data_IF_156735579670
#
_entry.id   IF_156735579670
#
_cell.length_a   1.000
_cell.length_b   1.000
_cell.length_c   1.000
_cell.angle_alpha   90.00
_cell.angle_beta   90.00
_cell.angle_gamma   90.00
#
_symmetry.space_group_name_H-M   'P 1'
#
loop_
_entity.id
_entity.type
_entity.pdbx_description
1 polymer ?
#
# COMPACT_ATOMS: atom_id res chain seq x y z
N UNK A 1 -14.75 25.81 -20.69
CA UNK A 1 -14.17 24.77 -20.66
C UNK A 1 -12.84 24.23 -20.20
N UNK A 2 -12.67 25.35 -19.51
CA UNK A 2 -11.06 25.31 -18.38
C UNK A 2 -11.58 24.12 -17.57
N UNK A 3 -10.66 22.96 -17.39
CA UNK A 3 -11.02 22.01 -16.26
C UNK A 3 -11.73 20.69 -16.67
N UNK A 4 -12.05 20.69 -18.70
CA UNK A 4 -12.85 19.90 -18.96
C UNK A 4 -11.67 19.08 -19.92
N UNK A 5 -12.38 17.69 -20.38
CA UNK A 5 -11.75 16.83 -21.40
C UNK A 5 -12.03 17.58 -22.48
N UNK A 6 -11.63 17.77 -23.70
CA UNK A 6 -12.23 17.26 -25.03
C UNK A 6 -11.25 16.78 -25.91
N UNK A 7 -12.28 16.09 -27.23
CA UNK A 7 -11.38 15.55 -28.22
C UNK A 7 -11.03 16.68 -29.12
N UNK A 8 -9.36 16.82 -29.57
CA UNK A 8 -9.04 17.46 -30.80
C UNK A 8 -8.17 16.75 -31.63
N UNK A 9 -8.36 16.95 -32.97
CA UNK A 9 -7.59 16.23 -34.05
C UNK A 9 -6.25 17.33 -34.73
N UNK A 10 -4.72 16.38 -34.45
CA UNK A 10 -4.08 16.65 -34.36
C UNK A 10 -3.70 17.67 -35.82
N UNK A 11 -3.81 18.36 -36.27
CA UNK A 11 -3.91 19.39 -37.19
C UNK A 11 -2.04 19.50 -37.62
N UNK A 12 -1.17 19.77 -37.05
CA UNK A 12 0.07 20.06 -37.14
C UNK A 12 1.06 19.97 -35.95
N UNK A 13 2.24 18.85 -35.86
CA UNK A 13 3.55 18.54 -35.62
C UNK A 13 4.35 19.52 -35.51
N UNK A 14 4.80 20.56 -34.46
CA UNK A 14 5.69 21.07 -34.41
C UNK A 14 6.69 21.17 -33.65
N UNK A 15 8.32 21.07 -33.52
CA UNK A 15 9.41 20.89 -32.76
C UNK A 15 8.63 20.81 -31.24
N UNK A 16 8.05 22.03 -30.97
CA UNK A 16 7.90 22.76 -29.53
C UNK A 16 6.52 22.63 -29.23
N UNK A 17 5.61 22.12 -29.99
CA UNK A 17 3.98 22.23 -29.75
C UNK A 17 3.50 21.60 -30.78
N UNK A 18 2.32 20.84 -30.69
CA UNK A 18 1.39 20.37 -31.39
C UNK A 18 0.11 21.18 -31.39
N UNK A 19 -0.73 21.44 -32.41
CA UNK A 19 -1.36 22.18 -32.34
C UNK A 19 -2.73 21.08 -33.34
N UNK A 20 -3.78 21.21 -32.47
CA UNK A 20 -4.84 20.55 -32.26
C UNK A 20 -5.96 21.39 -32.65
N UNK A 21 -7.13 20.96 -33.55
CA UNK A 21 -8.40 21.46 -33.87
C UNK A 21 -9.52 21.02 -33.22
N UNK A 22 -10.52 21.84 -32.32
CA UNK A 22 -11.19 21.17 -32.13
C UNK A 22 -12.30 22.65 -32.30
N UNK A 23 -13.50 21.90 -33.06
CA UNK A 23 -14.86 22.78 -32.98
C UNK A 23 -14.21 23.81 -34.13
N UNK A 24 -13.46 23.69 -35.29
CA UNK A 24 -13.02 24.96 -35.82
C UNK A 24 -12.05 25.67 -35.21
N UNK A 25 -11.35 25.53 -33.62
CA UNK A 25 -10.60 26.54 -33.26
C UNK A 25 -9.19 25.53 -32.81
N UNK A 26 -7.96 26.59 -32.93
CA UNK A 26 -6.77 26.27 -33.21
C UNK A 26 -6.42 26.09 -31.30
N UNK A 27 -5.75 24.79 -30.80
CA UNK A 27 -5.25 24.47 -29.47
C UNK A 27 -3.76 24.32 -29.74
N UNK A 28 -3.48 24.89 -28.53
CA UNK A 28 -2.05 24.67 -28.55
C UNK A 28 -1.86 23.72 -27.39
N UNK A 29 -0.73 22.52 -27.33
CA UNK A 29 -0.51 21.34 -26.85
C UNK A 29 0.95 20.83 -27.01
N UNK A 30 1.64 22.21 -25.83
CA UNK A 30 2.89 21.88 -25.71
C UNK A 30 3.80 21.31 -25.43
N UNK A 31 5.22 20.91 -25.66
CA UNK A 31 5.70 19.85 -25.48
C UNK A 31 5.80 19.16 -24.04
N UNK A 32 6.10 19.94 -23.17
CA UNK A 32 6.03 19.44 -21.61
C UNK A 32 4.87 19.47 -21.08
N UNK A 33 3.35 19.59 -21.96
CA UNK A 33 2.37 18.99 -21.54
C UNK A 33 1.55 17.51 -22.33
N UNK A 34 2.73 17.15 -22.65
CA UNK A 34 2.73 15.90 -23.57
C UNK A 34 3.48 14.99 -22.88
N UNK A 35 2.61 13.40 -22.70
CA UNK A 35 2.84 12.02 -22.84
C UNK A 35 3.98 12.25 -23.16
N UNK A 36 5.81 11.76 -22.83
CA UNK A 36 6.80 11.18 -23.67
C UNK A 36 6.61 9.88 -24.06
N UNK A 37 6.27 8.97 -24.15
CA UNK A 37 5.86 7.81 -25.04
C UNK A 37 4.82 7.69 -25.42
N UNK A 38 4.22 9.03 -25.42
CA UNK A 38 3.55 9.06 -26.49
C UNK A 38 3.92 9.43 -27.94
N UNK A 39 3.25 8.56 -29.31
CA UNK A 39 3.45 9.22 -30.52
C UNK A 39 1.85 9.46 -31.37
N UNK A 40 2.35 11.00 -31.42
CA UNK A 40 1.44 11.80 -32.07
C UNK A 40 1.16 11.68 -33.52
N UNK A 41 0.27 11.55 -34.08
CA UNK A 41 0.27 11.21 -35.70
C UNK A 41 -0.33 12.45 -36.45
N UNK A 42 0.00 13.22 -37.35
CA UNK A 42 -1.43 14.14 -38.01
C UNK A 42 -2.50 13.18 -38.36
N UNK A 43 -3.97 14.44 -38.02
CA UNK A 43 -5.08 13.49 -38.58
C UNK A 43 -5.48 12.40 -37.39
N UNK A 44 -4.92 12.29 -36.40
CA UNK A 44 -5.42 11.34 -34.64
C UNK A 44 -5.69 12.33 -34.34
N UNK A 45 -7.12 11.77 -33.78
CA UNK A 45 -8.00 12.04 -32.69
C UNK A 45 -7.45 11.78 -31.08
N UNK A 46 -7.25 12.93 -30.46
CA UNK A 46 -6.99 12.54 -28.96
C UNK A 46 -7.69 13.27 -27.89
N UNK A 47 -7.73 12.73 -26.88
CA UNK A 47 -8.35 13.23 -25.79
C UNK A 47 -7.54 13.70 -25.12
N UNK A 48 -7.79 15.21 -24.77
CA UNK A 48 -6.73 16.55 -24.05
C UNK A 48 -7.53 17.06 -23.12
N UNK A 49 -6.79 17.77 -21.98
CA UNK A 49 -7.57 18.38 -21.02
C UNK A 49 -7.41 19.95 -21.15
N UNK A 50 -8.11 20.30 -20.98
CA UNK A 50 -8.17 22.03 -20.69
C UNK A 50 -7.70 22.51 -19.80
N UNK A 51 -6.16 23.14 -20.24
CA UNK A 51 -5.97 23.14 -18.61
C UNK A 51 -5.60 25.01 -18.25
N UNK A 52 -5.76 25.70 -19.57
CA UNK A 52 -6.08 27.25 -19.62
C UNK A 52 -6.11 27.54 -20.91
N UNK A 53 -7.07 28.26 -20.63
CA UNK A 53 -7.63 29.55 -21.67
C UNK A 53 -7.25 31.03 -21.74
N UNK A 54 -6.58 31.35 -22.00
CA UNK A 54 -6.09 33.17 -22.22
C UNK A 54 -6.46 33.75 -23.07
N UNK A 55 -7.09 35.36 -22.94
CA UNK A 55 -7.52 35.81 -23.98
C UNK A 55 -6.25 36.78 -24.31
N UNK A 56 -6.10 37.30 -25.45
CA UNK A 56 -5.00 37.72 -25.62
C UNK A 56 -5.75 39.19 -26.29
N UNK A 57 -5.08 40.13 -25.93
CA UNK A 57 -5.47 41.66 -26.32
C UNK A 57 -5.98 41.79 -27.78
N UNK A 58 -5.35 41.23 -28.83
CA UNK A 58 -5.78 41.03 -30.14
C UNK A 58 -5.53 40.04 -30.97
N UNK A 59 -6.98 39.43 -31.41
CA UNK A 59 -7.38 37.80 -31.78
C UNK A 59 -7.59 36.51 -30.97
N UNK A 60 -7.50 35.44 -31.08
CA UNK A 60 -8.40 34.70 -30.73
C UNK A 60 -7.67 34.46 -29.57
N UNK A 61 -8.47 33.75 -28.59
CA UNK A 61 -7.94 32.94 -27.22
C UNK A 61 -6.70 32.03 -27.22
N UNK A 62 -6.14 31.87 -27.09
CA UNK A 62 -4.74 30.89 -26.97
C UNK A 62 -5.43 29.92 -25.62
N UNK A 63 -5.74 28.37 -25.84
CA UNK A 63 -6.01 27.33 -25.30
C UNK A 63 -4.85 26.54 -25.60
N UNK A 64 -4.53 26.61 -23.88
CA UNK A 64 -3.49 25.13 -23.79
C UNK A 64 -4.18 24.25 -23.20
N UNK A 65 -3.85 23.04 -23.70
CA UNK A 65 -4.30 21.53 -23.25
C UNK A 65 -2.89 20.92 -22.81
N UNK A 66 -3.44 20.05 -22.09
CA UNK A 66 -2.30 18.60 -21.26
C UNK A 66 -2.58 17.06 -21.35
N UNK A 67 -1.95 16.39 -21.73
CA UNK A 67 -2.04 15.30 -21.03
C UNK A 67 -1.20 14.77 -19.92
N UNK A 68 -0.17 15.26 -19.41
CA UNK A 68 0.73 15.14 -18.59
C UNK A 68 0.10 16.01 -16.85
N UNK A 69 -0.79 16.40 -17.08
CA UNK A 69 -1.64 16.62 -15.88
C UNK A 69 -2.38 15.87 -15.09
N UNK A 70 -2.46 16.05 -13.53
CA UNK A 70 -2.44 15.06 -12.52
C UNK A 70 -4.29 15.55 -12.88
N UNK A 71 -4.62 16.43 -12.90
CA UNK A 71 -6.06 16.92 -13.58
C UNK A 71 -6.73 16.34 -14.58
N UNK A 72 -5.92 15.84 -15.18
CA UNK A 72 -6.34 14.77 -16.77
C UNK A 72 -6.64 13.50 -16.23
N UNK A 73 -5.99 12.65 -15.52
CA UNK A 73 -5.81 11.99 -14.70
C UNK A 73 -7.59 11.69 -14.09
N UNK A 74 -7.83 12.13 -13.30
CA UNK A 74 -8.60 12.91 -12.32
C UNK A 74 -10.05 12.81 -13.15
N UNK A 75 -9.89 13.93 -14.25
CA UNK A 75 -11.25 13.78 -14.89
C UNK A 75 -11.61 12.50 -15.98
N UNK A 76 -10.24 11.94 -16.21
CA UNK A 76 -10.81 10.62 -16.96
C UNK A 76 -11.50 9.42 -15.57
N UNK A 77 -10.83 9.14 -14.21
CA UNK A 77 -11.49 8.51 -13.41
C UNK A 77 -13.03 9.19 -13.41
N UNK A 78 -13.35 10.69 -13.33
CA UNK A 78 -14.70 11.03 -13.38
C UNK A 78 -15.40 10.38 -14.71
N UNK A 79 -14.61 10.37 -15.77
CA UNK A 79 -15.91 9.69 -17.14
C UNK A 79 -15.91 8.47 -16.71
N UNK A 80 -15.17 7.56 -16.24
CA UNK A 80 -14.92 5.86 -16.10
C UNK A 80 -16.08 5.57 -15.13
N UNK A 81 -15.97 6.03 -13.93
CA UNK A 81 -16.40 6.00 -12.40
C UNK A 81 -17.35 6.16 -12.69
N UNK A 82 -18.63 5.64 -12.32
CA UNK A 82 -19.93 6.52 -11.83
C UNK A 82 -19.98 6.79 -10.47
N UNK A 83 -19.83 6.11 -9.23
CA UNK A 83 -19.52 6.63 -8.19
C UNK A 83 -18.53 7.58 -7.56
N UNK A 84 -17.50 8.27 -8.62
CA UNK A 84 -17.07 8.99 -8.75
C UNK A 84 -17.52 10.51 -9.27
N UNK A 85 -18.18 10.40 -10.21
CA UNK A 85 -19.10 11.16 -11.10
C UNK A 85 -20.48 11.64 -10.13
N UNK A 86 -20.81 10.98 -9.20
CA UNK A 86 -22.32 11.21 -8.24
C UNK A 86 -21.39 11.29 -7.30
N UNK A 87 -20.10 11.59 -6.79
CA UNK A 87 -19.62 11.88 -5.56
C UNK A 87 -19.79 11.41 -4.50
N UNK A 88 -20.05 10.16 -5.00
CA UNK A 88 -19.81 8.88 -3.55
C UNK A 88 -18.48 8.41 -3.35
N UNK A 89 -17.83 8.31 -4.54
CA UNK A 89 -16.19 8.32 -3.48
C UNK A 89 -15.51 9.18 -4.40
N UNK A 90 -14.87 10.17 -3.55
CA UNK A 90 -13.92 11.39 -3.84
C UNK A 90 -12.25 10.72 -3.70
N UNK A 91 -11.52 11.65 -5.13
CA UNK A 91 -10.02 11.77 -5.16
C UNK A 91 -9.48 12.36 -4.45
N UNK A 92 -8.97 11.86 -3.43
CA UNK A 92 -8.51 12.96 -2.25
C UNK A 92 -6.79 13.34 -2.76
N UNK A 93 -6.16 12.60 -3.36
CA UNK A 93 -4.99 12.79 -3.97
C UNK A 93 -4.41 12.30 -5.10
N UNK A 94 -3.80 12.66 -6.08
CA UNK A 94 -2.56 12.06 -7.18
C UNK A 94 -1.47 12.65 -7.11
N UNK A 95 -0.48 11.72 -7.06
CA UNK A 95 1.11 11.44 -7.48
C UNK A 95 0.67 10.61 -8.54
N UNK A 96 1.98 10.90 -10.02
CA UNK A 96 2.08 11.06 -10.91
C UNK A 96 3.18 11.31 -11.97
N UNK A 97 3.89 10.42 -12.59
CA UNK A 97 4.98 10.53 -13.17
C UNK A 97 4.35 10.12 -14.66
N UNK A 98 3.68 11.18 -15.58
CA UNK A 98 3.12 10.65 -16.81
C UNK A 98 3.72 10.06 -17.60
N UNK A 99 3.02 8.83 -17.96
CA UNK A 99 3.47 7.54 -18.70
C UNK A 99 4.22 6.63 -18.14
N UNK A 100 4.58 6.46 -16.52
CA UNK A 100 4.87 5.96 -16.29
C UNK A 100 4.56 5.13 -14.97
N UNK A 101 3.89 5.88 -13.89
CA UNK A 101 3.18 5.36 -13.19
C UNK A 101 2.58 6.30 -12.51
N UNK A 102 1.29 6.10 -11.66
CA UNK A 102 0.69 7.13 -10.91
C UNK A 102 -0.06 6.53 -9.61
N UNK A 103 -0.17 6.72 -8.34
CA UNK A 103 -0.92 6.92 -7.49
C UNK A 103 -2.09 7.59 -7.49
N UNK A 104 -3.26 6.62 -6.79
CA UNK A 104 -4.58 7.48 -6.76
C UNK A 104 -4.93 7.45 -5.26
N UNK A 105 -4.83 8.29 -4.41
CA UNK A 105 -6.11 8.32 -2.99
C UNK A 105 -7.32 8.30 -3.22
N UNK A 106 -8.04 7.22 -2.72
CA UNK A 106 -9.85 7.33 -3.04
C UNK A 106 -10.32 7.25 -1.81
N UNK A 107 -11.31 8.16 -1.17
CA UNK A 107 -11.91 7.81 -0.20
C UNK A 107 -13.86 7.86 -0.62
N UNK A 108 -14.81 6.67 -0.04
CA UNK A 108 -15.58 6.41 -0.17
C UNK A 108 -16.63 7.15 1.30
N UNK A 109 -17.70 7.98 0.98
CA UNK A 109 -18.45 8.55 1.73
C UNK A 109 -19.56 7.90 2.15
N UNK A 110 -19.70 6.30 1.24
CA UNK A 110 -20.65 5.14 1.82
C UNK A 110 -19.74 3.98 2.38
N UNK A 111 -19.76 3.79 3.31
CA UNK A 111 -18.37 2.63 4.21
C UNK A 111 -19.22 1.07 3.59
N UNK A 112 -20.47 0.96 3.24
CA UNK A 112 -20.75 0.07 2.44
C UNK A 112 -20.39 -0.34 0.39
N UNK A 113 -19.64 0.81 0.40
CA UNK A 113 -19.27 1.24 -1.03
C UNK A 113 -17.54 0.56 -0.90
N UNK A 114 -16.83 -0.38 -1.08
CA UNK A 114 -15.27 -0.23 -1.20
C UNK A 114 -15.00 0.56 -2.44
N UNK A 115 -14.25 1.71 -2.23
CA UNK A 115 -13.53 2.76 -2.92
C UNK A 115 -13.05 2.47 -4.30
N UNK A 116 -11.45 1.35 -3.89
CA UNK A 116 -10.76 0.79 -4.52
C UNK A 116 -11.23 -0.60 -5.79
N UNK A 117 -12.10 -1.15 -5.36
CA UNK A 117 -12.87 -1.97 -6.17
C UNK A 117 -13.72 -1.46 -6.96
N UNK A 118 -14.42 -0.27 -6.70
CA UNK A 118 -15.22 0.31 -7.72
C UNK A 118 -14.27 1.19 -8.99
N UNK A 119 -13.12 1.47 -7.87
CA UNK A 119 -12.29 2.23 -9.16
C UNK A 119 -11.80 1.07 -10.08
N UNK A 120 -11.44 0.00 -9.53
CA UNK A 120 -10.38 -0.76 -9.78
C UNK A 120 -11.78 -1.94 -11.32
N UNK A 121 -12.59 -1.48 -10.69
CA UNK A 121 -14.13 -2.91 -11.39
C UNK A 121 -13.80 -4.02 -11.34
N UNK A 122 -14.83 -4.70 -12.27
CA UNK A 122 -14.67 -5.87 -12.09
C UNK A 122 -13.35 -6.80 -13.52
N UNK A 123 -12.58 -7.27 -12.77
CA UNK A 123 -11.63 -8.13 -13.26
C UNK A 123 -10.53 -6.96 -13.62
N UNK A 124 -10.64 -5.46 -13.28
CA UNK A 124 -9.68 -4.53 -13.77
C UNK A 124 -10.09 -4.15 -14.96
N UNK A 125 -11.50 -3.84 -15.49
CA UNK A 125 -11.89 -3.43 -16.57
C UNK A 125 -12.30 -1.92 -16.84
N UNK A 126 -12.65 -1.17 -15.68
CA UNK A 126 -12.89 0.03 -15.58
C UNK A 126 -11.31 1.04 -15.63
N UNK A 127 -10.38 0.71 -14.83
CA UNK A 127 -8.77 0.92 -14.19
C UNK A 127 -8.22 0.63 -15.44
N UNK A 128 -8.03 -0.70 -16.82
CA UNK A 128 -7.69 -0.78 -17.53
C UNK A 128 -8.02 -0.23 -18.85
N UNK A 129 -9.24 0.90 -18.89
CA UNK A 129 -9.73 1.61 -19.91
C UNK A 129 -9.13 3.16 -19.52
N UNK A 130 -8.65 3.73 -18.19
CA UNK A 130 -8.01 4.57 -17.87
C UNK A 130 -6.57 4.21 -18.56
N UNK A 131 -5.83 3.14 -18.04
CA UNK A 131 -4.33 2.99 -18.57
C UNK A 131 -3.97 3.15 -19.92
N UNK A 132 -5.20 2.83 -20.69
CA UNK A 132 -5.36 2.16 -22.00
C UNK A 132 -5.08 3.75 -22.67
N UNK A 133 -5.90 4.61 -21.90
CA UNK A 133 -5.78 6.09 -22.31
C UNK A 133 -4.58 7.17 -22.46
N UNK A 134 -3.68 6.60 -21.50
CA UNK A 134 -2.76 7.01 -20.78
C UNK A 134 -1.18 6.18 -21.06
N UNK A 135 -1.16 5.56 -22.52
CA UNK A 135 -0.47 4.90 -23.07
C UNK A 135 0.35 3.67 -22.04
N UNK A 136 -0.36 3.12 -21.66
CA UNK A 136 -0.09 1.97 -20.71
C UNK A 136 0.90 2.74 -19.20
N UNK A 137 0.25 3.74 -18.65
CA UNK A 137 0.79 4.22 -17.30
C UNK A 137 0.28 3.44 -16.25
N UNK A 138 1.07 3.03 -15.43
CA UNK A 138 0.32 1.93 -14.17
C UNK A 138 -0.05 2.67 -12.82
N UNK A 139 -1.42 2.38 -12.93
CA UNK A 139 -1.76 3.56 -12.07
C UNK A 139 -2.26 2.30 -10.63
N UNK A 140 -1.75 2.98 -9.44
CA UNK A 140 -2.05 2.23 -8.51
C UNK A 140 -3.00 3.24 -7.59
N UNK A 141 -4.30 2.48 -7.25
CA UNK A 141 -5.11 3.17 -6.75
C UNK A 141 -5.48 2.40 -5.16
N UNK A 142 -5.21 3.96 -4.33
CA UNK A 142 -5.28 3.50 -2.98
C UNK A 142 -6.43 3.83 -1.86
N UNK A 143 -7.15 3.42 -0.71
CA UNK A 143 -7.59 3.83 -0.02
C UNK A 143 -7.21 5.18 0.94
N UNK A 144 -7.64 6.52 0.99
CA UNK A 144 -7.29 7.41 1.59
C UNK A 144 -7.70 7.10 2.75
N UNK A 145 -6.51 7.52 4.17
CA UNK A 145 -6.70 7.50 5.50
C UNK A 145 -6.25 9.14 6.00
N UNK A 146 -7.19 9.34 7.03
CA UNK A 146 -6.71 10.80 7.82
C UNK A 146 -5.85 10.30 8.78
N UNK A 147 -5.53 9.24 9.02
CA UNK A 147 -4.37 8.65 9.59
C UNK A 147 -3.06 8.54 8.76
N UNK A 148 -1.98 9.28 9.09
CA UNK A 148 -1.17 9.44 8.04
C UNK A 148 0.03 8.66 7.94
N UNK A 149 -0.26 7.52 9.59
CA UNK A 149 0.80 6.43 9.13
C UNK A 149 0.18 5.29 8.43
N UNK A 150 -0.81 5.18 8.68
CA UNK A 150 -1.48 4.07 7.81
C UNK A 150 -2.06 4.55 6.13
N UNK A 151 -1.97 5.98 5.79
CA UNK A 151 -1.69 6.41 4.79
C UNK A 151 -0.84 6.00 4.20
N UNK A 152 0.42 6.41 4.61
CA UNK A 152 1.82 6.15 4.11
C UNK A 152 1.43 4.54 3.92
N UNK A 153 1.54 4.07 4.73
CA UNK A 153 1.37 2.53 4.46
C UNK A 153 0.77 1.84 3.17
N UNK A 154 -0.35 2.33 3.47
CA UNK A 154 -0.99 2.25 1.55
C UNK A 154 -0.40 2.44 0.81
N UNK A 155 0.17 4.13 0.86
CA UNK A 155 1.18 4.32 -0.47
C UNK A 155 2.34 3.94 -0.43
N UNK A 156 2.87 3.10 -0.18
CA UNK A 156 4.10 2.45 -0.26
C UNK A 156 3.61 0.95 -0.75
N UNK A 157 2.42 0.42 -0.43
CA UNK A 157 1.83 -0.63 -0.97
C UNK A 157 2.27 -1.03 -2.62
N UNK A 158 3.07 -2.66 -3.01
CA UNK A 158 2.77 -3.57 -2.33
C UNK A 158 4.10 -3.91 -1.23
N UNK A 159 4.46 -3.14 -0.54
CA UNK A 159 5.63 -3.21 0.58
C UNK A 159 5.16 -3.41 1.90
N UNK A 160 5.31 -4.03 2.34
CA UNK A 160 5.12 -4.61 4.16
C UNK A 160 6.20 -3.62 4.95
N UNK A 161 5.63 -2.76 5.95
CA UNK A 161 6.18 -1.84 6.57
C UNK A 161 6.28 -3.03 8.02
N UNK A 162 7.24 -2.50 8.92
CA UNK A 162 7.20 -2.86 10.38
C UNK A 162 6.67 -1.92 11.18
N UNK A 163 7.41 -0.57 11.20
CA UNK A 163 7.10 0.24 11.81
C UNK A 163 6.98 1.44 11.10
N UNK A 164 6.46 2.72 11.40
CA UNK A 164 6.47 4.18 10.86
C UNK A 164 6.66 4.92 12.10
N UNK A 165 7.41 5.95 12.06
CA UNK A 165 7.50 7.19 12.78
C UNK A 165 7.64 8.54 12.07
N UNK A 166 6.59 8.98 12.69
CA UNK A 166 6.39 10.67 11.96
C UNK A 166 6.77 11.51 12.58
N UNK A 167 7.37 12.50 12.25
CA UNK A 167 7.59 13.49 12.77
C UNK A 167 6.49 14.58 12.26
N UNK A 168 5.59 15.49 12.60
CA UNK A 168 4.49 16.42 12.17
C UNK A 168 4.72 17.26 11.81
N UNK A 169 6.19 17.93 13.00
CA UNK A 169 6.43 19.09 12.65
C UNK A 169 7.13 19.27 11.33
N UNK A 170 7.78 18.15 11.24
CA UNK A 170 9.37 19.09 9.71
C UNK A 170 8.62 17.58 8.69
N UNK A 171 7.34 17.25 8.80
CA UNK A 171 6.44 16.29 7.92
C UNK A 171 7.15 15.35 7.23
N UNK A 172 8.48 14.47 8.29
CA UNK A 172 9.32 13.26 8.04
C UNK A 172 8.43 12.02 8.05
N UNK A 173 8.73 10.81 7.66
CA UNK A 173 8.29 9.81 7.83
C UNK A 173 9.50 8.98 8.25
N UNK A 174 10.23 8.29 9.36
CA UNK A 174 10.99 7.41 8.85
C UNK A 174 10.34 5.69 8.97
N UNK A 175 10.32 5.14 8.07
CA UNK A 175 10.02 3.89 7.78
C UNK A 175 10.59 2.87 8.45
N UNK A 176 10.59 1.44 8.99
CA UNK A 176 11.25 0.57 9.39
C UNK A 176 10.84 -0.80 8.73
N UNK A 177 12.06 -1.52 7.51
CA UNK A 177 11.51 -2.29 6.54
C UNK A 177 12.31 -3.32 6.63
N UNK A 178 11.72 -5.07 6.56
CA UNK A 178 13.23 -5.91 6.37
C UNK A 178 13.84 -6.00 5.13
N UNK A 179 14.88 -6.03 5.17
CA UNK A 179 15.57 -6.31 4.18
C UNK A 179 15.10 -6.35 2.41
N UNK A 180 14.77 -7.57 2.88
CA UNK A 180 13.44 -8.16 1.24
C UNK A 180 12.77 -6.81 0.97
N UNK A 181 11.87 -6.47 1.94
CA UNK A 181 10.84 -5.18 1.55
C UNK A 181 11.66 -3.57 1.20
N UNK A 182 12.78 -3.54 1.33
CA UNK A 182 13.55 -2.45 1.11
C UNK A 182 13.15 -2.01 -0.45
N UNK A 183 14.08 -3.09 -1.31
CA UNK A 183 14.17 -2.85 -2.99
C UNK A 183 12.27 -2.49 -3.25
N UNK A 184 11.38 -2.75 -2.36
CA UNK A 184 10.10 -2.71 -2.97
C UNK A 184 9.06 -1.49 -2.58
N UNK A 185 9.74 -1.30 -1.09
CA UNK A 185 9.60 0.56 -0.88
C UNK A 185 10.42 1.73 -1.82
N UNK A 186 11.15 1.27 -2.22
CA UNK A 186 11.84 2.36 -2.97
C UNK A 186 11.26 2.00 -4.57
N UNK A 187 11.27 1.13 -4.90
CA UNK A 187 10.64 0.80 -6.27
C UNK A 187 11.44 0.50 -7.44
N UNK A 188 10.94 0.57 -8.78
CA UNK A 188 12.12 0.37 -9.50
C UNK A 188 11.94 2.13 -9.85
N UNK A 189 13.53 2.60 -10.05
CA UNK A 189 14.21 4.01 -10.04
C UNK A 189 13.42 4.85 -8.84
N UNK A 190 13.38 4.52 -7.63
CA UNK A 190 13.26 5.35 -6.64
C UNK A 190 11.73 6.13 -7.02
N UNK A 191 10.68 5.41 -7.89
CA UNK A 191 9.72 5.66 -8.25
C UNK A 191 8.48 5.74 -7.02
N UNK A 192 8.49 4.28 -6.41
CA UNK A 192 7.32 4.18 -5.39
C UNK A 192 7.40 4.96 -4.12
N UNK A 193 8.92 5.14 -3.94
CA UNK A 193 8.84 6.41 -2.74
C UNK A 193 8.75 7.73 -3.23
N UNK A 194 9.01 8.04 -4.26
CA UNK A 194 8.87 9.19 -4.41
C UNK A 194 7.38 9.71 -5.24
N UNK A 195 6.45 8.70 -5.42
CA UNK A 195 5.21 9.31 -5.79
C UNK A 195 4.54 8.72 -3.98
N UNK A 196 4.97 8.29 -3.24
CA UNK A 196 4.16 8.02 -2.07
C UNK A 196 4.47 9.47 -1.27
N UNK A 197 5.39 9.99 -1.33
CA UNK A 197 5.86 11.23 -0.61
C UNK A 197 5.19 12.31 -1.47
N UNK A 198 5.00 12.45 -2.45
CA UNK A 198 4.39 13.35 -3.00
C UNK A 198 2.95 13.35 -2.74
N UNK A 199 2.54 11.81 -2.72
CA UNK A 199 1.01 11.67 -2.54
C UNK A 199 0.37 12.12 -1.44
N UNK A 200 1.01 11.46 -0.04
CA UNK A 200 1.33 12.34 1.71
C UNK A 200 1.92 13.45 2.00
N UNK A 201 2.35 14.13 0.69
CA UNK A 201 3.29 15.20 1.37
C UNK A 201 4.28 15.38 2.78
N UNK A 202 4.96 14.07 2.70
CA UNK A 202 5.73 13.51 4.06
C UNK A 202 6.96 13.05 2.82
N UNK A 203 8.18 13.36 3.87
CA UNK A 203 9.35 13.29 2.99
C UNK A 203 9.57 11.82 4.11
N UNK A 204 10.09 10.72 3.22
CA UNK A 204 10.16 9.36 3.68
C UNK A 204 11.57 9.12 3.27
N UNK A 205 11.60 8.66 4.87
CA UNK A 205 13.45 8.03 4.85
C UNK A 205 13.29 6.26 5.19
N UNK A 206 14.26 5.73 4.99
CA UNK A 206 13.87 4.17 5.02
C UNK A 206 14.94 3.74 5.45
N UNK A 207 14.61 3.09 7.10
CA UNK A 207 15.67 2.37 7.71
C UNK A 207 15.01 0.83 7.34
N UNK A 208 16.59 0.57 7.86
CA UNK A 208 16.44 -1.11 7.77
C UNK A 208 16.33 -1.73 9.06
N UNK A 209 15.40 -2.61 9.20
CA UNK A 209 15.46 -3.30 10.16
C UNK A 209 16.13 -4.53 10.74
N UNK A 210 17.41 -3.52 10.99
CA UNK A 210 18.81 -4.55 11.43
C UNK A 210 18.24 -5.03 12.97
N UNK A 211 17.76 -5.61 13.52
CA UNK A 211 17.06 -6.43 14.10
C UNK A 211 18.11 -5.97 15.55
N UNK A 212 18.48 -4.95 15.81
CA UNK A 212 19.64 -4.57 16.91
C UNK A 212 19.13 -3.34 17.88
N UNK A 213 18.36 -2.72 17.44
CA UNK A 213 18.10 -1.71 18.94
C UNK A 213 17.17 -2.36 20.08
N UNK A 214 15.80 -2.89 19.68
CA UNK A 214 14.78 -3.43 20.46
C UNK A 214 15.04 -4.26 21.29
N UNK A 215 15.47 -5.66 20.49
CA UNK A 215 16.30 -7.20 20.74
C UNK A 215 17.19 -6.89 21.60
N UNK A 216 18.01 -5.71 22.01
CA UNK A 216 19.40 -5.37 22.50
C UNK A 216 19.04 -4.88 24.13
N UNK A 217 17.73 -3.67 23.72
CA UNK A 217 17.09 -3.15 25.04
C UNK A 217 16.15 -3.98 25.33
N UNK A 218 15.52 -4.76 25.13
CA UNK A 218 14.66 -6.00 25.62
C UNK A 218 15.42 -6.95 26.49
N UNK A 219 16.81 -7.09 26.06
CA UNK A 219 17.44 -8.10 26.31
C UNK A 219 18.25 -7.76 27.68
N UNK A 220 18.53 -6.35 27.46
CA UNK A 220 19.13 -5.53 28.88
C UNK A 220 18.44 -5.32 29.81
N UNK A 221 17.08 -4.85 29.49
CA UNK A 221 16.09 -5.12 30.41
C UNK A 221 16.28 -6.34 31.24
N UNK A 222 15.56 -7.24 30.39
CA UNK A 222 15.82 -8.72 31.24
C UNK A 222 16.84 -9.08 31.86
N UNK A 223 17.79 -8.94 31.49
CA UNK A 223 18.88 -8.99 32.18
C UNK A 223 19.35 -8.26 33.44
N UNK A 224 18.95 -6.92 33.32
CA UNK A 224 18.49 -5.95 34.61
C UNK A 224 17.38 -6.70 35.80
N UNK A 225 16.73 -7.00 34.88
CA UNK A 225 15.46 -7.75 35.29
C UNK A 225 16.14 -9.27 36.41
N UNK A 226 16.58 -9.83 35.82
CA UNK A 226 17.46 -11.25 36.35
C UNK A 226 18.40 -10.67 37.38
N UNK A 227 19.08 -9.81 37.24
CA UNK A 227 19.76 -9.29 38.56
C UNK A 227 19.50 -8.78 39.22
N UNK A 228 18.40 -7.61 39.55
CA UNK A 228 17.40 -7.72 40.42
C UNK A 228 17.30 -8.68 41.30
N UNK A 229 16.09 -9.94 40.48
CA UNK A 229 15.60 -10.68 41.50
C UNK A 229 16.62 -11.63 41.97
N UNK A 230 18.03 -11.61 41.53
CA UNK A 230 19.29 -12.90 41.95
C UNK A 230 19.44 -11.78 43.42
N UNK A 231 19.86 -10.79 42.85
CA UNK A 231 20.29 -9.56 44.11
C UNK A 231 18.86 -9.46 45.51
N UNK A 232 17.89 -9.75 44.66
CA UNK A 232 16.49 -9.56 46.09
C UNK A 232 16.47 -11.11 46.82
N UNK A 233 16.83 -12.04 46.25
CA UNK A 233 17.21 -13.83 46.56
C UNK A 233 18.59 -14.01 47.67
N UNK A 234 19.58 -13.28 47.08
CA UNK A 234 20.74 -13.17 48.15
C UNK A 234 20.56 -12.31 49.19
N UNK A 235 19.59 -11.15 49.32
CA UNK A 235 19.39 -10.74 50.47
C UNK A 235 18.78 -11.41 51.20
N UNK A 236 17.39 -12.57 50.79
CA UNK A 236 16.83 -13.17 51.68
C UNK A 236 17.16 -14.10 52.21
N UNK A 237 18.13 -14.68 51.44
CA UNK A 237 19.10 -15.89 51.75
C UNK A 237 20.16 -15.56 52.94
N UNK A 238 19.98 -13.98 52.88
CA UNK A 238 21.52 -13.37 54.02
C UNK A 238 20.43 -12.99 55.31
N UNK A 239 19.37 -12.83 55.29
CA UNK A 239 18.68 -12.62 56.58
C UNK A 239 17.78 -14.09 57.27
N UNK A 240 17.69 -14.88 56.17
CA UNK A 240 17.75 -16.44 56.82
C UNK A 240 18.73 -16.58 57.60
N UNK A 241 19.94 -17.01 57.09
CA UNK A 241 20.79 -17.17 57.67
C UNK A 241 21.39 -16.15 59.07
N UNK A 242 20.53 -15.47 59.44
CA UNK A 242 21.10 -14.97 60.24
C UNK A 242 20.34 -14.80 61.82
N UNK A 243 19.05 -15.88 61.22
CA UNK A 243 18.00 -16.14 62.25
C UNK A 243 17.63 -17.28 62.98
N UNK A 244 19.13 -18.08 62.66
CA UNK A 244 19.16 -19.94 63.14
C UNK A 244 20.35 -19.97 64.33
N UNK A 245 20.51 -18.87 64.90
CA UNK A 245 22.07 -19.20 65.96
C UNK A 245 20.96 -18.98 67.51
N UNK A 246 19.75 -18.61 68.21
CA UNK A 246 19.29 -18.40 69.16
C UNK A 246 18.32 -19.51 69.02
N UNK A 247 18.22 -20.61 69.22
CA UNK A 247 17.23 -21.12 70.27
C UNK A 247 17.93 -22.85 70.35
N UNK A 248 18.56 -23.42 71.25
CA UNK A 248 19.07 -24.64 72.39
C UNK A 248 17.69 -24.11 73.32
N UNK A 249 16.82 -25.14 73.05
CA UNK A 249 16.06 -25.60 74.73
C UNK A 249 15.13 -26.85 74.16
N UNK A 250 15.35 -28.32 74.19
CA UNK A 250 14.86 -29.38 74.13
C UNK A 250 14.18 -29.42 75.61
N UNK A 251 12.98 -29.75 75.12
CA UNK A 251 12.64 -30.99 76.01
C UNK A 251 11.29 -31.79 75.30
N UNK A 252 12.00 -33.21 75.59
CA UNK A 252 11.55 -34.43 74.72
C UNK A 252 10.02 -34.78 75.01
N UNK A 253 9.95 -35.81 74.36
CA UNK A 253 8.74 -36.89 74.35
C UNK A 253 7.31 -37.09 74.28
N UNK A 254 6.47 -37.87 74.10
CA UNK A 254 6.59 -38.96 73.41
C UNK A 254 5.82 -39.41 72.00
N UNK A 255 6.05 -40.19 71.34
CA UNK A 255 5.97 -41.24 70.42
C UNK A 255 4.51 -41.81 71.13
N UNK A 256 3.57 -41.69 69.53
CA UNK A 256 2.81 -42.90 69.57
C UNK A 256 1.18 -43.00 68.51
N UNK A 257 1.88 -44.47 67.33
CA UNK A 257 0.84 -45.18 66.82
C UNK A 257 0.08 -44.29 65.98
N UNK A 258 0.40 -44.50 64.59
CA UNK A 258 -0.06 -45.51 63.71
C UNK A 258 -0.90 -45.40 62.56
N UNK A 259 -1.18 -46.13 60.94
CA UNK A 259 -1.07 -46.74 60.51
C UNK A 259 -2.53 -46.24 59.89
N UNK A 260 -2.41 -46.16 58.76
CA UNK A 260 -3.10 -47.04 57.49
C UNK A 260 -3.31 -46.20 56.13
N UNK A 261 -2.68 -46.98 54.87
CA UNK A 261 -3.45 -47.71 53.98
C UNK A 261 -4.11 -46.77 53.36
N UNK A 262 -4.19 -46.39 52.05
CA UNK A 262 -4.92 -47.12 50.82
C UNK A 262 -4.79 -46.42 49.78
N UNK A 263 -3.85 -46.65 48.51
CA UNK A 263 -4.00 -47.48 47.65
C UNK A 263 -5.26 -46.59 46.12
N UNK A 264 -4.76 -46.66 44.88
CA UNK A 264 -5.13 -47.71 43.84
C UNK A 264 -5.58 -46.07 43.36
N UNK A 265 -5.34 -46.00 41.86
CA UNK A 265 -5.17 -47.04 40.71
C UNK A 265 -5.86 -45.56 39.29
N UNK A 266 -4.76 -45.78 38.87
CA UNK A 266 -4.93 -46.23 37.28
C UNK A 266 -5.50 -45.24 36.21
N UNK A 267 -4.73 -44.96 35.30
CA UNK A 267 -4.89 -45.21 33.98
C UNK A 267 -6.48 -44.45 33.52
N UNK A 268 -5.84 -44.56 31.91
CA UNK A 268 -5.51 -44.52 30.65
C UNK A 268 -5.70 -43.38 29.80
N UNK A 269 -4.54 -43.62 28.87
CA UNK A 269 -4.33 -43.62 27.50
C UNK A 269 -5.95 -43.22 26.90
N UNK A 270 -5.45 -42.16 25.79
CA UNK A 270 -5.71 -42.94 24.39
C UNK A 270 -5.45 -41.60 23.53
N UNK A 271 -4.62 -42.42 22.49
CA UNK A 271 -4.40 -42.35 21.25
C UNK A 271 -5.88 -42.58 20.29
N UNK A 272 -5.73 -41.50 19.08
CA UNK A 272 -6.10 -41.92 17.93
C UNK A 272 -5.62 -40.56 17.29
N UNK A 273 -5.32 -41.09 16.19
CA UNK A 273 -4.40 -40.86 14.59
C UNK A 273 -5.91 -41.29 13.74
N UNK A 274 -6.33 -40.47 12.97
CA UNK A 274 -6.34 -40.85 11.61
C UNK A 274 -6.31 -39.63 10.81
N UNK A 275 -5.29 -39.36 9.62
CA UNK A 275 -5.23 -39.96 8.16
C UNK A 275 -6.76 -39.90 7.20
N UNK A 276 -6.19 -38.89 6.41
CA UNK A 276 -7.40 -39.06 5.45
C UNK A 276 -6.44 -37.86 3.87
N UNK A 277 -5.33 -39.08 3.47
CA UNK A 277 -5.16 -38.14 2.13
C UNK A 277 -6.66 -38.61 0.57
N UNK A 278 -6.06 -37.61 -0.09
CA UNK A 278 -6.46 -37.73 -1.44
C UNK A 278 -8.40 -37.22 -1.98
N UNK A 279 -7.65 -36.50 -2.58
CA UNK A 279 -8.26 -36.48 -4.12
C UNK A 279 -7.69 -35.25 -4.86
N UNK A 280 -6.55 -35.34 -5.28
CA UNK A 280 -6.34 -34.78 -7.20
C UNK A 280 -6.37 -35.53 -8.10
N UNK A 281 -6.76 -34.85 -9.02
CA UNK A 281 -7.13 -35.45 -10.54
C UNK A 281 -8.83 -35.84 -11.06
N UNK A 282 -9.24 -34.36 -11.77
CA UNK A 282 -9.52 -34.57 -13.12
C UNK A 282 -10.10 -32.99 -13.68
N UNK A 283 -9.05 -32.32 -14.27
CA UNK A 283 -9.66 -31.61 -15.62
C UNK A 283 -8.77 -31.26 -16.27
N UNK A 284 -8.47 -31.64 -17.23
CA UNK A 284 -7.44 -31.62 -18.47
C UNK A 284 -7.96 -32.14 -19.60
N UNK A 285 -8.91 -32.44 -19.83
CA UNK A 285 -9.62 -32.99 -21.44
C UNK A 285 -10.57 -31.53 -21.93
N UNK A 286 -10.94 -30.33 -21.69
CA UNK A 286 -11.50 -29.87 -22.39
C UNK A 286 -11.42 -28.58 -23.47
N UNK A 287 -10.24 -28.55 -23.17
CA UNK A 287 -9.47 -27.21 -24.12
C UNK A 287 -9.04 -27.95 -25.80
N UNK A 288 -9.03 -29.34 -25.60
CA UNK A 288 -8.33 -29.93 -27.40
C UNK A 288 -9.61 -30.08 -27.52
N UNK A 289 -11.07 -30.17 -27.75
CA UNK A 289 -11.94 -30.39 -28.94
C UNK A 289 -12.53 -28.65 -29.18
N UNK A 290 -12.34 -27.70 -29.00
CA UNK A 290 -12.40 -26.66 -29.70
C UNK A 290 -11.52 -25.84 -30.68
N UNK A 291 -10.88 -26.69 -31.06
CA UNK A 291 -9.71 -26.07 -32.06
C UNK A 291 -9.60 -27.02 -33.17
N UNK A 292 -10.51 -27.96 -33.24
CA UNK A 292 -10.71 -28.88 -34.27
C UNK A 292 -12.10 -28.65 -35.03
N UNK A 293 -12.50 -27.39 -34.77
CA UNK A 293 -13.98 -27.42 -35.26
C UNK A 293 -13.51 -25.86 -36.28
N UNK A 294 -13.03 -25.32 -36.58
CA UNK A 294 -12.04 -23.93 -37.02
C UNK A 294 -11.78 -23.89 -37.83
N UNK A 295 -10.84 -24.91 -38.60
CA UNK A 295 -10.72 -24.84 -39.77
C UNK A 295 -11.12 -25.47 -41.07
N UNK A 296 -12.31 -25.65 -40.92
CA UNK A 296 -13.50 -26.77 -41.97
C UNK A 296 -14.98 -25.73 -42.60
N UNK A 297 -14.35 -24.47 -42.08
CA UNK A 297 -15.15 -24.02 -42.84
C UNK A 297 -14.46 -22.62 -43.94
#
# INVERSE_FOLDING_TARGET
LVGEIIVGEIYQIKPHSILLIHNGHEIQFPKGEQIQRERYKKGESIRVYVKEVSKKSSGPPSIIVSRSADDFLKKLFELEIPEIYDGVIEIKGVAREPGERAKVAVYSYDDRIDAVGACVGMKGIRIHSIVRELANENIDVINYSDDIGLYIARALAPAKLKDIYLDKANKVAKIVADEDQISLVIGKNGQNIKLASKLTDYEIDVERNSGRPKDIEEALERELELQAEEAENEELDEEVDSTEEENDNVPELPKDMKDSDDKDDEDEENEDEEDDEDDDEEESDEEEKVKAEEEKK
#
